data_IF_257842769784
#
_entry.id   IF_257842769784
#
_cell.length_a   1.000
_cell.length_b   1.000
_cell.length_c   1.000
_cell.angle_alpha   90.00
_cell.angle_beta   90.00
_cell.angle_gamma   90.00
#
_symmetry.space_group_name_H-M   'P 1'
#
loop_
_entity.id
_entity.type
_entity.pdbx_description
1 polymer ?
#
# COMPACT_ATOMS: atom_id res chain seq x y z
N UNK A 1 2.89 -31.75 9.28
CA UNK A 1 1.89 -31.30 9.60
C UNK A 1 1.41 -29.77 8.89
N UNK A 2 0.60 -29.69 8.87
CA UNK A 2 -0.41 -28.22 8.11
C UNK A 2 -0.87 -27.10 9.19
N UNK A 3 -0.30 -26.57 8.65
CA UNK A 3 -0.89 -24.89 9.45
C UNK A 3 -1.92 -24.30 8.72
N UNK A 4 -2.70 -23.60 9.64
CA UNK A 4 -3.84 -22.98 9.18
C UNK A 4 -3.55 -21.89 9.29
N UNK A 5 -3.47 -20.80 8.22
CA UNK A 5 -3.11 -19.02 8.31
C UNK A 5 -4.37 -18.57 7.91
N UNK A 6 -4.80 -17.54 9.57
CA UNK A 6 -6.12 -16.75 8.91
C UNK A 6 -5.26 -15.69 8.02
N UNK A 7 -6.05 -14.97 7.21
CA UNK A 7 -5.79 -13.64 5.68
C UNK A 7 -6.91 -12.89 6.06
N UNK A 8 -6.50 -11.62 6.13
CA UNK A 8 -7.89 -10.84 6.10
C UNK A 8 -7.50 -10.04 4.38
N UNK A 9 -8.80 -9.63 3.70
CA UNK A 9 -8.58 -8.53 2.92
C UNK A 9 -9.36 -7.23 3.39
N UNK A 10 -9.06 -5.94 3.04
CA UNK A 10 -9.94 -4.99 4.24
C UNK A 10 -10.37 -4.30 2.56
N UNK A 11 -11.88 -3.83 2.85
CA UNK A 11 -12.66 -3.21 1.92
C UNK A 11 -13.00 -2.15 2.28
N UNK A 12 -12.90 -0.89 1.94
CA UNK A 12 -13.09 0.21 2.59
C UNK A 12 -13.19 1.44 1.61
N UNK A 13 -13.97 2.67 1.66
CA UNK A 13 -13.86 3.91 0.66
C UNK A 13 -12.92 5.18 1.06
N UNK A 14 -11.63 5.13 0.26
CA UNK A 14 -10.82 6.43 0.72
C UNK A 14 -11.64 7.75 0.08
N UNK A 15 -10.84 8.28 1.35
CA UNK A 15 -11.21 9.89 1.26
C UNK A 15 -10.14 10.66 0.32
N UNK A 16 -10.76 11.43 -0.38
CA UNK A 16 -10.24 12.33 -1.40
C UNK A 16 -9.41 13.45 -0.86
N UNK A 17 -7.50 13.05 -1.28
CA UNK A 17 -7.13 14.14 -0.29
C UNK A 17 -6.82 14.17 0.51
N UNK A 18 -6.87 13.29 1.57
CA UNK A 18 -6.29 13.39 2.81
C UNK A 18 -5.86 11.99 3.36
N UNK A 19 -4.40 11.58 3.03
CA UNK A 19 -3.51 10.69 3.04
C UNK A 19 -3.66 10.18 4.41
N UNK A 20 -3.72 11.40 5.72
CA UNK A 20 -3.72 10.71 6.94
C UNK A 20 -4.80 10.21 7.75
N UNK A 21 -6.17 10.07 7.06
CA UNK A 21 -7.45 9.72 7.30
C UNK A 21 -7.48 8.45 6.61
N UNK A 22 -7.08 8.61 5.39
CA UNK A 22 -7.06 7.05 4.76
C UNK A 22 -6.10 6.14 5.63
N UNK A 23 -4.86 6.61 6.18
CA UNK A 23 -4.27 5.70 7.06
C UNK A 23 -4.65 5.05 7.88
N UNK A 24 -5.17 6.25 9.08
CA UNK A 24 -6.39 5.85 10.08
C UNK A 24 -7.57 4.95 9.67
N UNK A 25 -7.86 5.17 8.79
CA UNK A 25 -9.33 4.30 8.43
C UNK A 25 -8.58 2.60 8.17
N UNK A 26 -7.50 2.76 7.48
CA UNK A 26 -6.59 1.46 7.14
C UNK A 26 -6.41 0.74 8.56
N UNK A 27 -5.37 1.82 9.64
CA UNK A 27 -5.03 1.40 10.96
C UNK A 27 -6.29 0.65 11.31
N UNK A 28 -7.19 1.68 11.84
CA UNK A 28 -8.22 0.74 12.38
C UNK A 28 -8.80 -0.61 12.01
N UNK A 29 -9.08 -0.76 10.47
CA UNK A 29 -9.38 -1.83 10.33
C UNK A 29 -8.35 -2.80 10.06
N UNK A 30 -6.88 -2.94 10.21
CA UNK A 30 -6.43 -3.73 10.75
C UNK A 30 -6.15 -4.52 11.97
N UNK A 31 -6.32 -3.43 12.96
CA UNK A 31 -6.42 -3.72 14.17
C UNK A 31 -7.67 -4.62 14.33
N UNK A 32 -8.80 -3.93 14.30
CA UNK A 32 -10.00 -5.06 13.91
C UNK A 32 -9.32 -6.35 13.43
N UNK A 33 -8.97 -6.68 12.24
CA UNK A 33 -8.73 -8.08 11.65
C UNK A 33 -7.89 -8.98 12.59
N UNK A 34 -7.04 -8.30 13.05
CA UNK A 34 -5.75 -8.80 14.06
C UNK A 34 -6.99 -9.30 15.19
N UNK A 35 -7.84 -8.68 15.65
CA UNK A 35 -8.28 -9.10 16.75
C UNK A 35 -9.26 -10.20 16.42
N UNK A 36 -10.14 -10.52 15.59
CA UNK A 36 -9.90 -11.64 15.50
C UNK A 36 -9.12 -12.80 14.83
N UNK A 37 -8.28 -12.19 14.80
CA UNK A 37 -6.81 -13.61 14.72
C UNK A 37 -6.06 -13.53 13.24
N UNK A 38 -6.36 -12.44 12.50
CA UNK A 38 -5.86 -12.95 11.04
C UNK A 38 -4.54 -12.10 11.40
N UNK A 39 -3.49 -13.09 10.19
CA UNK A 39 -2.27 -13.31 10.43
C UNK A 39 -1.42 -12.18 9.62
N UNK A 40 -2.26 -12.34 8.31
CA UNK A 40 -1.53 -11.42 7.17
C UNK A 40 -2.95 -10.78 6.90
N UNK A 41 -3.04 -9.67 6.62
CA UNK A 41 -3.67 -8.16 6.23
C UNK A 41 -3.83 -7.35 5.45
N UNK A 42 -4.25 -7.99 3.97
CA UNK A 42 -4.12 -6.67 2.99
C UNK A 42 -5.06 -5.43 2.74
N UNK A 43 -4.20 -4.52 3.07
CA UNK A 43 -5.19 -3.32 2.68
C UNK A 43 -5.27 -3.44 1.04
N UNK A 44 -5.97 -2.13 0.62
CA UNK A 44 -6.55 -1.86 -0.50
C UNK A 44 -5.17 -1.42 -1.63
N UNK A 45 -5.23 -1.46 -2.69
CA UNK A 45 -4.34 -0.83 -3.86
C UNK A 45 -4.14 0.62 -3.76
N UNK A 46 -3.31 1.13 -3.35
CA UNK A 46 -2.90 2.78 -3.51
C UNK A 46 -3.83 3.12 -2.44
N UNK A 47 -3.84 2.25 -1.20
CA UNK A 47 -5.16 2.84 -0.70
C UNK A 47 -5.00 4.23 0.83
N UNK A 48 -3.97 4.62 0.35
CA UNK A 48 -3.34 6.02 1.11
C UNK A 48 -4.03 6.97 0.71
N UNK A 49 -4.91 7.24 -0.92
CA UNK A 49 -5.42 8.33 -1.20
C UNK A 49 -6.42 7.54 -2.10
N UNK A 50 -7.08 8.68 -2.96
CA UNK A 50 -8.29 7.97 -3.65
C UNK A 50 -7.99 7.54 -5.27
N UNK A 51 -8.58 6.74 -5.83
CA UNK A 51 -7.79 6.11 -7.02
C UNK A 51 -7.52 7.53 -7.91
N UNK A 52 -6.56 7.98 -8.08
CA UNK A 52 -6.24 9.28 -8.67
C UNK A 52 -5.71 8.53 -10.53
N UNK A 53 -5.70 7.42 -11.12
CA UNK A 53 -5.49 7.33 -12.04
C UNK A 53 -6.55 7.31 -13.11
N UNK A 54 -7.88 7.53 -12.22
CA UNK A 54 -9.01 7.95 -13.43
C UNK A 54 -8.62 9.05 -14.43
N UNK A 55 -8.16 10.37 -13.66
CA UNK A 55 -7.64 11.12 -14.56
C UNK A 55 -6.00 11.72 -14.72
N UNK A 56 -5.19 12.75 -15.43
CA UNK A 56 -3.96 12.56 -15.67
C UNK A 56 -3.56 13.94 -15.33
N UNK A 57 -3.53 14.18 -13.95
CA UNK A 57 -3.58 15.49 -13.13
C UNK A 57 -1.96 15.47 -12.30
N UNK A 58 -1.10 16.29 -12.33
CA UNK A 58 0.04 16.53 -12.36
C UNK A 58 0.58 16.74 -11.18
N UNK A 59 -0.80 17.51 -9.84
CA UNK A 59 -0.28 17.70 -8.71
C UNK A 59 -0.53 16.53 -7.96
N UNK A 60 -0.95 15.37 -8.12
CA UNK A 60 -1.00 13.96 -7.77
C UNK A 60 0.41 13.58 -7.51
N UNK A 61 1.36 13.78 -8.50
CA UNK A 61 2.88 13.17 -8.08
C UNK A 61 4.00 13.88 -6.91
N UNK A 62 2.71 14.71 -6.10
CA UNK A 62 3.25 15.65 -4.86
C UNK A 62 2.86 14.49 -3.76
N UNK A 63 2.04 13.54 -3.68
CA UNK A 63 1.64 12.68 -2.95
C UNK A 63 2.59 11.48 -2.58
N UNK A 64 3.39 11.24 -4.34
CA UNK A 64 4.48 9.93 -4.14
C UNK A 64 5.31 10.49 -3.06
N UNK A 65 5.93 9.78 -2.41
CA UNK A 65 6.98 9.22 -1.42
C UNK A 65 8.18 8.30 -1.32
N UNK A 66 9.34 8.23 -1.32
CA UNK A 66 10.06 7.17 -1.47
C UNK A 66 9.75 6.00 -0.12
N UNK A 67 9.87 4.47 -0.42
CA UNK A 67 8.56 3.71 0.16
C UNK A 67 9.49 3.82 1.44
N UNK A 68 10.82 3.81 1.75
CA UNK A 68 10.90 3.60 3.19
C UNK A 68 10.37 5.28 4.40
N UNK A 69 9.84 6.53 3.68
CA UNK A 69 9.79 7.26 4.18
C UNK A 69 8.15 7.54 4.09
N UNK A 70 7.62 7.08 3.06
CA UNK A 70 6.15 6.44 3.33
C UNK A 70 5.02 6.34 4.44
N UNK A 71 4.60 7.74 5.00
CA UNK A 71 3.73 7.54 5.53
C UNK A 71 2.79 6.22 6.12
N UNK A 72 2.50 5.67 5.23
CA UNK A 72 1.39 4.30 5.86
C UNK A 72 2.70 3.30 5.78
N UNK A 73 3.33 3.29 5.37
CA UNK A 73 4.88 2.07 5.54
C UNK A 73 5.74 2.74 6.92
N UNK A 74 6.09 3.40 7.22
CA UNK A 74 5.92 3.72 8.78
C UNK A 74 4.93 3.72 9.78
N UNK A 75 3.55 4.00 9.43
CA UNK A 75 2.56 3.51 10.38
C UNK A 75 2.12 2.18 10.58
N UNK A 76 2.32 1.37 9.31
CA UNK A 76 2.19 0.11 9.41
C UNK A 76 2.99 -0.94 9.90
N UNK A 77 4.56 -0.67 10.10
CA UNK A 77 5.40 -1.36 10.71
C UNK A 77 5.37 -1.15 12.16
N UNK A 78 4.70 0.19 12.43
CA UNK A 78 4.84 0.15 13.93
C UNK A 78 3.45 -0.63 14.22
N UNK A 79 2.14 -0.91 13.57
CA UNK A 79 1.28 -1.97 14.15
C UNK A 79 1.59 -3.17 13.29
N UNK A 80 2.43 -3.41 12.40
CA UNK A 80 2.82 -5.22 12.52
C UNK A 80 3.37 -5.23 13.81
N UNK A 81 4.69 -4.78 14.05
CA UNK A 81 5.32 -4.96 15.11
C UNK A 81 4.59 -4.92 16.44
N UNK A 82 3.39 -4.09 16.85
CA UNK A 82 2.73 -4.01 17.77
C UNK A 82 1.39 -5.64 17.91
N UNK A 83 1.12 -5.89 16.42
CA UNK A 83 0.08 -6.93 16.69
C UNK A 83 0.37 -8.34 16.00
N UNK A 84 2.59 -8.59 15.76
CA UNK A 84 2.70 -9.31 15.11
C UNK A 84 2.30 -10.49 13.95
N UNK A 85 1.57 -8.66 13.26
CA UNK A 85 1.17 -9.43 12.00
C UNK A 85 1.74 -8.84 10.70
N UNK A 86 1.54 -9.90 9.64
CA UNK A 86 2.18 -9.25 7.91
C UNK A 86 1.27 -8.67 7.43
N UNK A 87 1.98 -7.48 6.57
CA UNK A 87 1.06 -6.25 5.95
C UNK A 87 1.59 -6.12 4.79
N UNK A 88 1.61 -6.45 3.44
CA UNK A 88 1.43 -5.80 2.49
C UNK A 88 1.09 -4.45 2.33
N UNK A 89 1.69 -3.26 2.07
CA UNK A 89 1.55 -2.16 2.03
C UNK A 89 1.71 -1.56 0.89
N UNK A 90 0.34 -1.41 -0.24
CA UNK A 90 0.73 -0.33 -1.41
C UNK A 90 0.55 0.99 -1.66
N UNK A 91 1.94 1.24 -2.44
CA UNK A 91 1.73 3.31 -2.38
C UNK A 91 2.06 3.38 -3.60
N UNK A 92 1.95 4.70 -3.48
CA UNK A 92 2.53 5.24 -4.26
C UNK A 92 3.80 6.12 -4.21
N UNK A 93 4.60 5.53 -4.84
CA UNK A 93 6.24 5.05 -4.89
C UNK A 93 7.09 6.13 -5.68
N UNK A 94 7.97 6.95 -4.77
CA UNK A 94 8.74 7.94 -5.80
C UNK A 94 10.33 7.39 -5.66
N UNK A 95 10.97 7.11 -6.67
CA UNK A 95 12.38 6.57 -6.64
C UNK A 95 13.71 7.72 -7.49
N UNK A 96 14.08 8.81 -7.35
CA UNK A 96 14.76 9.50 -7.98
C UNK A 96 13.78 10.44 -8.73
N UNK A 97 13.95 10.08 -10.15
CA UNK A 97 12.91 10.83 -11.17
C UNK A 97 11.62 10.12 -11.76
N UNK A 98 11.71 8.95 -11.27
CA UNK A 98 10.70 7.77 -11.59
C UNK A 98 9.45 7.72 -10.30
N UNK A 99 8.37 7.22 -11.01
CA UNK A 99 7.18 6.82 -9.73
C UNK A 99 7.04 5.56 -10.37
N UNK A 100 6.33 4.78 -9.47
CA UNK A 100 6.08 3.38 -9.37
C UNK A 100 5.02 2.80 -8.43
N UNK A 101 3.48 2.46 -8.79
CA UNK A 101 2.76 1.41 -8.09
C UNK A 101 3.67 0.82 -7.49
N UNK A 102 3.97 0.21 -6.19
CA UNK A 102 4.81 -0.80 -5.13
C UNK A 102 3.81 -1.23 -3.96
N UNK A 103 4.37 -2.49 -3.73
CA UNK A 103 4.01 -3.20 -2.79
C UNK A 103 5.31 -3.04 -1.58
N UNK A 104 5.13 -2.88 -0.98
CA UNK A 104 6.02 -3.11 0.85
C UNK A 104 5.47 -3.77 1.62
N UNK A 105 6.16 -5.18 1.63
CA UNK A 105 6.19 -6.38 2.83
C UNK A 105 6.28 -6.15 4.02
N UNK A 106 6.07 -5.80 5.24
CA UNK A 106 5.84 -5.54 6.37
C UNK A 106 5.82 -6.98 6.71
N UNK A 107 7.03 -7.62 7.46
CA UNK A 107 6.52 -8.39 8.88
C UNK A 107 5.91 -8.50 9.94
N UNK A 108 5.80 -9.51 10.64
CA UNK A 108 5.16 -9.35 11.95
C UNK A 108 6.17 -8.84 13.02
N UNK A 109 7.48 -8.61 12.96
CA UNK A 109 8.22 -7.77 13.56
C UNK A 109 8.60 -6.18 12.92
N UNK A 110 7.80 -5.59 11.95
CA UNK A 110 7.54 -4.77 11.40
C UNK A 110 8.78 -4.05 11.15
N UNK A 111 9.51 -5.01 10.25
CA UNK A 111 10.34 -4.93 9.42
C UNK A 111 9.92 -4.79 7.70
N UNK A 112 10.47 -3.81 6.90
CA UNK A 112 10.43 -4.45 6.28
C UNK A 112 11.16 -5.12 5.26
N UNK A 113 10.33 -5.98 4.36
CA UNK A 113 11.38 -6.98 3.57
C UNK A 113 11.57 -6.85 2.23
N UNK A 114 11.02 -5.63 1.76
CA UNK A 114 11.61 -4.98 0.63
C UNK A 114 10.53 -4.71 -0.27
N UNK A 115 10.69 -4.22 -0.87
CA UNK A 115 9.87 -3.71 -2.11
C UNK A 115 9.07 -4.10 -3.52
N UNK A 116 8.26 -4.47 -3.99
CA UNK A 116 7.90 -4.82 -5.09
C UNK A 116 7.59 -3.80 -6.05
N UNK A 117 7.34 -3.17 -7.30
CA UNK A 117 7.19 -2.68 -8.09
C UNK A 117 6.32 -3.41 -9.41
N UNK A 118 4.88 -3.22 -9.76
CA UNK A 118 3.53 -3.73 -10.31
C UNK A 118 4.67 -3.45 -11.88
N UNK A 119 4.56 -4.75 -12.07
CA UNK A 119 5.46 -4.81 -13.72
C UNK A 119 4.54 -4.39 -14.90
N UNK A 120 3.91 -4.43 -14.62
CA UNK A 120 2.24 -4.68 -16.00
C UNK A 120 1.58 -3.19 -15.52
N UNK A 121 1.49 -1.95 -16.37
CA UNK A 121 0.82 -1.08 -15.91
C UNK A 121 -0.45 -1.18 -16.95
N UNK A 122 -1.53 -1.23 -16.59
CA UNK A 122 -2.74 -1.08 -17.20
C UNK A 122 -3.02 0.28 -17.91
N UNK A 123 -3.60 0.58 -18.96
CA UNK A 123 -4.15 2.06 -19.48
C UNK A 123 -5.43 2.16 -20.35
N UNK A 124 -6.21 3.00 -20.34
CA UNK A 124 -7.42 2.99 -20.68
C UNK A 124 -8.03 3.94 -20.01
N UNK A 125 -8.98 4.04 -20.72
CA UNK A 125 -10.61 5.58 -19.77
C UNK A 125 -10.44 4.80 -18.55
N UNK A 126 -10.30 5.82 -17.69
CA UNK A 126 -10.78 5.78 -15.94
C UNK A 126 -9.74 4.73 -15.32
N UNK A 127 -8.70 4.64 -15.58
CA UNK A 127 -7.37 3.65 -15.37
C UNK A 127 -6.19 3.96 -16.03
N UNK A 128 -5.92 5.61 -16.32
CA UNK A 128 -4.60 6.29 -17.09
C UNK A 128 -3.41 5.88 -15.84
N UNK A 129 -2.76 5.04 -15.68
CA UNK A 129 -1.89 4.42 -14.45
C UNK A 129 -0.55 4.63 -15.35
N UNK A 130 -0.52 4.73 -16.77
CA UNK A 130 1.14 4.75 -17.16
C UNK A 130 0.95 6.14 -17.28
N UNK A 131 0.38 7.30 -17.05
CA UNK A 131 0.73 8.12 -16.97
C UNK A 131 1.83 9.11 -15.48
N UNK A 132 1.51 8.07 -14.83
CA UNK A 132 1.95 7.94 -13.20
C UNK A 132 2.79 7.49 -12.89
N UNK A 133 2.97 5.85 -13.52
CA UNK A 133 3.68 4.69 -13.34
C UNK A 133 4.73 4.07 -14.39
N UNK A 134 6.25 4.25 -13.88
CA UNK A 134 6.52 3.37 -14.97
C UNK A 134 6.40 1.87 -14.64
N UNK A 135 6.67 0.65 -15.56
CA UNK A 135 6.44 -0.62 -15.52
C UNK A 135 7.62 -0.81 -14.30
N UNK A 136 7.45 -2.01 -13.38
CA UNK A 136 8.26 -2.42 -12.17
C UNK A 136 9.73 -2.96 -12.60
N UNK A 137 10.69 -2.78 -11.76
CA UNK A 137 12.31 -3.28 -12.08
C UNK A 137 12.66 -4.04 -11.15
N UNK A 138 11.56 -4.50 -10.38
CA UNK A 138 12.11 -5.14 -9.03
C UNK A 138 12.60 -7.05 -9.28
N UNK A 139 11.85 -6.95 -10.47
CA UNK A 139 12.00 -8.47 -11.30
C UNK A 139 10.27 -9.12 -10.90
N UNK A 140 9.79 -10.22 -10.68
CA UNK A 140 8.97 -11.49 -10.54
C UNK A 140 8.70 -12.04 -9.08
#
# INVERSE_FOLDING_TARGET
>A
MTRTLRVAALQFAMAKGDLYENIAQASALIEQAADVGAEIILPPELFSDHYFCKTQEETHFATAHRWAEHPAVVDMQKIAKARGVVIPVSIFEKDGPEYFNSVVMIDADGRALGVYRKSHIPDGPGYQEKFYFRPGNTGF
#
